data_IF_507732288900
#
_entry.id   IF_507732288900
#
_cell.length_a   1.000
_cell.length_b   1.000
_cell.length_c   1.000
_cell.angle_alpha   90.00
_cell.angle_beta   90.00
_cell.angle_gamma   90.00
#
_symmetry.space_group_name_H-M   'P 1'
#
loop_
_entity.id
_entity.type
_entity.pdbx_description
1 polymer ?
#
# COMPACT_ATOMS: atom_id res chain seq x y z
N UNK A 1 -26.92 -62.12 -21.34
CA UNK A 1 -26.01 -62.42 -20.94
C UNK A 1 -24.71 -61.26 -21.11
N UNK A 2 -25.26 -60.18 -19.90
CA UNK A 2 -24.36 -59.72 -18.65
C UNK A 2 -23.56 -59.02 -18.74
N UNK A 3 -23.39 -58.03 -18.36
CA UNK A 3 -23.17 -57.03 -17.15
C UNK A 3 -22.33 -56.66 -16.74
N UNK A 4 -21.78 -55.51 -16.57
CA UNK A 4 -20.50 -55.22 -15.44
C UNK A 4 -20.07 -54.32 -16.14
N UNK A 5 -18.96 -53.04 -15.80
CA UNK A 5 -19.71 -52.30 -15.32
C UNK A 5 -18.66 -50.97 -15.42
N UNK A 6 -19.11 -49.85 -16.13
CA UNK A 6 -18.94 -48.51 -15.25
C UNK A 6 -18.18 -47.99 -14.78
N UNK A 7 -17.42 -46.97 -15.79
CA UNK A 7 -16.47 -45.79 -14.79
C UNK A 7 -16.11 -44.69 -15.36
N UNK A 8 -16.95 -44.02 -15.79
CA UNK A 8 -16.46 -42.45 -16.64
C UNK A 8 -16.48 -41.90 -15.21
N UNK A 9 -15.12 -41.11 -14.88
CA UNK A 9 -14.68 -40.59 -13.82
C UNK A 9 -14.98 -39.08 -15.02
N UNK A 10 -15.99 -38.69 -14.22
CA UNK A 10 -16.26 -37.43 -14.24
C UNK A 10 -15.56 -36.68 -13.17
N UNK A 11 -14.76 -35.96 -13.54
CA UNK A 11 -14.22 -34.85 -11.88
C UNK A 11 -14.75 -33.54 -12.15
N UNK A 12 -16.31 -33.54 -11.74
CA UNK A 12 -16.97 -32.45 -11.32
C UNK A 12 -15.87 -32.18 -9.78
N UNK A 13 -14.95 -30.58 -10.09
CA UNK A 13 -14.35 -30.34 -9.27
C UNK A 13 -15.64 -29.07 -8.19
N UNK A 14 -16.96 -30.09 -7.69
CA UNK A 14 -17.53 -29.53 -6.49
C UNK A 14 -16.37 -28.77 -5.57
N UNK A 15 -16.45 -27.76 -5.90
CA UNK A 15 -16.11 -26.63 -4.51
C UNK A 15 -17.47 -25.97 -4.15
N UNK A 16 -17.18 -27.07 -3.25
CA UNK A 16 -18.63 -26.45 -2.51
C UNK A 16 -18.85 -25.16 -2.31
N UNK A 17 -18.75 -24.02 -2.71
CA UNK A 17 -18.32 -22.60 -2.01
C UNK A 17 -19.76 -23.04 -0.62
N UNK A 18 -19.34 -22.60 0.14
CA UNK A 18 -20.18 -22.49 1.38
C UNK A 18 -20.51 -20.64 0.93
N UNK A 19 -21.69 -20.67 1.47
CA UNK A 19 -21.67 -19.19 1.22
C UNK A 19 -21.65 -18.53 3.06
N UNK A 20 -20.41 -17.50 2.31
CA UNK A 20 -19.64 -17.09 3.80
C UNK A 20 -20.90 -16.36 4.89
N UNK A 21 -21.28 -16.96 5.79
CA UNK A 21 -22.33 -16.52 6.29
C UNK A 21 -21.93 -15.28 7.66
N UNK A 22 -21.96 -14.16 7.68
CA UNK A 22 -22.01 -12.75 8.26
C UNK A 22 -22.54 -13.40 9.69
N UNK A 23 -23.47 -13.82 9.83
CA UNK A 23 -24.48 -14.23 11.43
C UNK A 23 -23.38 -14.52 12.32
N UNK A 24 -22.61 -15.51 12.10
CA UNK A 24 -21.87 -16.90 12.80
C UNK A 24 -20.93 -15.84 13.21
N UNK A 25 -20.15 -14.65 12.81
CA UNK A 25 -19.50 -13.61 13.21
C UNK A 25 -19.87 -12.34 13.76
N UNK A 26 -21.08 -12.51 14.05
CA UNK A 26 -21.86 -11.17 14.89
C UNK A 26 -22.44 -11.60 16.21
N UNK A 27 -22.20 -12.75 16.80
CA UNK A 27 -22.34 -13.54 18.08
C UNK A 27 -21.40 -12.88 18.80
N UNK A 28 -20.36 -13.05 18.39
CA UNK A 28 -18.62 -12.62 19.74
C UNK A 28 -18.58 -10.94 19.38
N UNK A 29 -19.81 -10.09 18.82
CA UNK A 29 -19.36 -8.41 19.44
C UNK A 29 -20.03 -8.33 20.07
N UNK A 30 -19.61 -8.04 21.22
CA UNK A 30 -19.41 -7.02 22.71
C UNK A 30 -20.74 -6.22 22.20
N UNK A 31 -21.89 -6.50 23.38
CA UNK A 31 -22.87 -6.01 23.75
C UNK A 31 -21.86 -4.37 24.35
N UNK A 32 -21.88 -3.93 23.61
CA UNK A 32 -22.07 -2.01 23.50
C UNK A 32 -23.02 -1.34 24.40
N UNK A 33 -23.89 -1.75 25.41
CA UNK A 33 -24.24 -0.83 25.73
C UNK A 33 -24.27 0.59 26.50
N UNK A 34 -24.54 1.24 25.57
CA UNK A 34 -24.54 2.58 25.04
C UNK A 34 -25.58 2.89 26.22
N UNK A 35 -24.45 3.59 27.68
CA UNK A 35 -25.03 3.98 28.78
C UNK A 35 -25.20 5.45 28.15
N UNK A 36 -26.06 6.07 27.53
CA UNK A 36 -26.19 7.45 27.09
C UNK A 36 -26.71 8.67 28.87
N UNK A 37 -26.56 8.23 29.87
CA UNK A 37 -26.73 8.71 30.73
C UNK A 37 -25.66 9.26 31.73
N UNK A 38 -24.27 9.52 31.21
CA UNK A 38 -23.22 9.73 31.41
C UNK A 38 -22.99 11.25 31.28
N UNK A 39 -22.43 12.18 32.76
CA UNK A 39 -22.38 13.46 31.76
C UNK A 39 -20.94 13.63 31.11
N UNK A 40 -21.43 14.39 29.88
CA UNK A 40 -20.17 14.60 29.07
C UNK A 40 -18.98 14.91 29.72
N UNK A 41 -17.93 14.67 30.66
CA UNK A 41 -17.06 14.94 30.95
C UNK A 41 -16.48 15.68 29.35
N UNK A 42 -15.26 16.82 29.68
CA UNK A 42 -14.64 17.56 28.24
C UNK A 42 -13.83 17.02 28.18
N UNK A 43 -13.68 16.55 27.27
CA UNK A 43 -13.00 15.11 25.95
C UNK A 43 -11.37 15.99 26.33
N UNK A 44 -11.49 17.43 26.78
CA UNK A 44 -10.15 18.21 26.39
C UNK A 44 -10.23 18.49 27.85
N UNK A 45 -8.93 18.00 28.70
CA UNK A 45 -8.30 18.44 29.67
C UNK A 45 -7.43 19.59 29.98
N UNK A 46 -7.39 20.29 29.08
CA UNK A 46 -6.14 21.38 28.80
C UNK A 46 -7.47 22.93 28.77
N UNK A 47 -7.11 23.85 29.19
CA UNK A 47 -6.89 25.22 28.94
C UNK A 47 -6.90 25.39 27.42
N UNK A 48 -7.28 26.15 27.05
CA UNK A 48 -6.37 26.67 25.53
C UNK A 48 -5.01 27.51 26.05
N UNK A 49 -4.30 27.96 26.87
CA UNK A 49 -2.92 27.99 27.48
C UNK A 49 -1.93 26.62 27.29
N UNK A 50 -2.92 25.55 27.69
CA UNK A 50 -2.61 24.26 28.03
C UNK A 50 -2.37 23.57 27.11
N UNK A 51 -3.06 23.78 25.96
CA UNK A 51 -3.16 22.99 24.43
C UNK A 51 -2.13 22.31 24.02
N UNK A 52 -1.45 21.10 24.30
CA UNK A 52 -0.37 20.65 23.51
C UNK A 52 -0.46 20.55 22.06
N UNK A 53 -1.38 20.94 21.35
CA UNK A 53 -1.87 21.92 19.86
C UNK A 53 -1.54 23.16 19.91
N UNK A 54 -1.50 24.09 20.50
CA UNK A 54 -1.50 25.51 21.13
C UNK A 54 0.56 25.71 20.89
N UNK A 55 1.23 24.43 21.38
CA UNK A 55 2.83 24.25 21.10
C UNK A 55 3.09 24.35 19.90
N UNK A 56 2.08 23.96 18.83
CA UNK A 56 2.83 23.97 17.68
C UNK A 56 2.17 24.98 16.20
N UNK A 57 1.84 26.15 17.00
CA UNK A 57 1.16 27.29 16.72
C UNK A 57 2.56 28.13 16.50
N UNK A 58 3.34 28.50 17.08
CA UNK A 58 4.56 29.16 17.16
C UNK A 58 5.28 28.39 16.20
N UNK A 59 5.56 27.40 15.95
CA UNK A 59 6.44 26.52 15.64
C UNK A 59 6.40 27.02 13.80
N UNK A 60 7.68 26.54 13.32
CA UNK A 60 7.54 26.74 11.90
C UNK A 60 6.99 25.21 11.74
N UNK A 61 6.06 25.51 10.81
CA UNK A 61 4.80 24.19 10.27
C UNK A 61 6.11 23.17 9.51
N UNK A 62 7.57 23.46 8.97
CA UNK A 62 8.59 22.43 8.66
C UNK A 62 9.73 22.20 9.79
N UNK A 63 9.41 22.66 10.94
CA UNK A 63 10.41 22.82 12.28
C UNK A 63 9.51 21.14 12.95
N UNK A 64 8.66 21.17 12.72
CA UNK A 64 7.04 20.46 13.29
C UNK A 64 7.14 19.39 12.55
N UNK A 65 7.41 19.30 11.12
CA UNK A 65 7.25 17.92 10.62
C UNK A 65 8.94 17.43 10.07
N UNK A 66 10.11 18.14 10.79
CA UNK A 66 10.81 17.87 10.90
C UNK A 66 12.10 18.06 9.70
N UNK A 67 11.28 18.93 9.20
CA UNK A 67 12.48 19.16 7.76
C UNK A 67 13.55 19.79 7.84
N UNK A 68 13.40 20.79 8.97
CA UNK A 68 15.15 20.86 9.24
C UNK A 68 16.30 19.94 9.51
N UNK A 69 15.43 18.63 10.05
CA UNK A 69 16.42 17.54 10.37
C UNK A 69 17.04 17.21 9.54
N UNK A 70 16.84 17.18 8.14
CA UNK A 70 17.35 16.49 6.43
C UNK A 70 18.49 17.67 6.33
N UNK A 71 18.41 18.68 6.45
CA UNK A 71 19.47 20.15 6.09
C UNK A 71 19.24 19.95 4.34
N UNK A 72 20.29 20.83 3.95
CA UNK A 72 20.18 21.57 2.43
C UNK A 72 20.08 19.73 1.50
N UNK A 73 19.36 20.21 0.53
CA UNK A 73 19.39 18.97 -0.52
C UNK A 73 20.99 18.66 -1.17
N UNK A 74 21.22 17.54 -1.31
CA UNK A 74 22.40 16.89 -1.70
C UNK A 74 22.07 15.65 -2.27
N UNK A 75 23.04 15.42 -3.59
CA UNK A 75 23.08 14.28 -4.23
C UNK A 75 24.04 13.10 -3.33
N UNK A 76 23.87 11.64 -3.00
CA UNK A 76 24.44 11.14 -2.77
C UNK A 76 24.56 9.89 -3.70
N UNK A 77 26.16 9.66 -4.14
CA UNK A 77 26.80 8.56 -4.78
C UNK A 77 26.00 7.28 -4.51
N UNK A 78 25.65 6.18 -5.39
CA UNK A 78 25.47 4.49 -5.79
C UNK A 78 26.53 4.25 -5.00
N UNK A 79 28.03 4.92 -5.46
CA UNK A 79 29.25 3.87 -4.88
C UNK A 79 29.11 3.90 -3.13
N UNK A 80 28.70 4.82 -2.62
CA UNK A 80 28.75 5.49 -1.27
C UNK A 80 28.15 4.26 0.06
N UNK A 81 29.03 3.75 0.35
CA UNK A 81 28.49 2.82 1.60
C UNK A 81 27.43 3.70 2.89
N UNK A 82 26.25 2.92 2.66
CA UNK A 82 25.18 3.40 3.55
C UNK A 82 25.32 2.73 4.55
N UNK A 83 23.85 3.02 5.67
CA UNK A 83 23.32 2.49 6.38
C UNK A 83 23.31 0.84 6.50
N UNK A 84 23.04 -0.13 7.38
CA UNK A 84 22.93 -1.32 7.66
C UNK A 84 21.35 -1.38 6.62
N UNK A 85 20.43 -0.66 6.58
CA UNK A 85 19.03 -0.79 6.05
C UNK A 85 19.22 -0.58 4.77
N UNK A 86 20.09 0.67 4.38
CA UNK A 86 19.96 1.04 3.38
C UNK A 86 21.08 -0.66 2.27
N UNK A 87 22.21 -0.95 3.10
CA UNK A 87 22.82 -1.76 2.09
C UNK A 87 21.94 -3.22 2.48
N UNK A 88 21.41 -3.18 3.10
CA UNK A 88 20.05 -4.56 2.44
C UNK A 88 19.65 -4.26 1.56
N UNK A 89 18.84 -2.72 1.04
CA UNK A 89 18.30 -2.28 -0.41
C UNK A 89 19.33 -1.92 -1.17
N UNK A 90 20.47 -2.35 -1.20
CA UNK A 90 21.49 -2.70 -2.57
C UNK A 90 21.02 -3.47 -3.81
N UNK A 91 20.76 -2.70 -4.86
CA UNK A 91 20.42 -3.51 -5.92
C UNK A 91 19.13 -3.91 -5.91
N UNK A 92 18.10 -4.13 -4.74
CA UNK A 92 17.16 -4.21 -4.38
C UNK A 92 15.78 -3.56 -5.25
N UNK A 93 14.74 -4.73 -5.60
CA UNK A 93 13.94 -3.85 -6.57
C UNK A 93 12.95 -4.19 -5.30
N UNK A 94 11.70 -3.77 -5.48
CA UNK A 94 10.55 -3.18 -4.52
C UNK A 94 9.75 -3.36 -5.51
N UNK A 95 8.44 -3.88 -5.27
CA UNK A 95 7.45 -4.00 -5.45
C UNK A 95 6.29 -2.85 -4.58
N UNK A 96 5.56 -2.08 -4.75
CA UNK A 96 5.00 -1.35 -3.65
C UNK A 96 3.27 -1.32 -4.09
N UNK A 97 1.99 -1.91 -3.48
CA UNK A 97 1.12 -1.55 -3.80
C UNK A 97 0.26 -0.12 -2.73
N UNK A 98 -0.41 0.43 -3.41
CA UNK A 98 -0.91 1.34 -2.36
C UNK A 98 0.28 2.71 -2.72
N UNK A 99 0.56 2.76 -3.58
CA UNK A 99 2.19 3.64 -3.63
C UNK A 99 1.37 4.75 -3.71
N UNK A 100 0.12 5.39 -4.56
CA UNK A 100 -0.88 6.51 -4.30
C UNK A 100 -1.44 6.81 -3.01
N UNK A 101 -1.35 6.09 -2.13
CA UNK A 101 -2.22 6.46 -1.12
C UNK A 101 -1.21 7.51 -0.05
N UNK A 102 -1.59 7.85 1.22
CA UNK A 102 -1.06 8.55 2.36
C UNK A 102 0.51 8.17 2.57
N UNK A 103 0.63 6.84 3.36
CA UNK A 103 1.73 6.21 3.58
C UNK A 103 2.66 5.77 2.07
N UNK A 104 2.02 5.76 1.67
CA UNK A 104 2.60 4.62 0.04
C UNK A 104 3.44 5.82 -0.70
N UNK A 105 2.96 6.90 -0.99
CA UNK A 105 3.81 8.46 -1.42
C UNK A 105 4.74 8.31 -0.56
N UNK A 106 4.38 8.58 0.80
CA UNK A 106 5.83 9.09 1.55
C UNK A 106 6.97 7.84 1.51
N UNK A 107 6.93 5.86 1.64
CA UNK A 107 7.19 5.40 1.25
C UNK A 107 8.13 5.27 -0.08
N UNK A 108 7.47 5.62 -1.86
CA UNK A 108 8.11 5.51 -2.32
C UNK A 108 9.14 6.46 -2.51
N UNK A 109 8.59 8.13 -2.29
CA UNK A 109 9.82 9.32 -1.59
C UNK A 109 11.24 8.71 -0.94
N UNK A 110 10.64 8.31 0.51
CA UNK A 110 11.94 8.11 1.16
C UNK A 110 12.84 6.96 0.78
N UNK A 111 12.80 5.77 0.32
CA UNK A 111 13.09 4.79 -0.61
C UNK A 111 14.10 5.17 -1.80
N UNK A 112 13.62 6.12 -2.23
CA UNK A 112 14.18 6.92 -3.62
C UNK A 112 15.03 7.61 -2.95
N UNK A 113 15.00 8.46 -2.43
CA UNK A 113 15.77 9.50 -1.71
C UNK A 113 16.72 9.12 -0.97
N UNK A 114 16.62 8.43 0.01
CA UNK A 114 17.45 7.65 1.25
C UNK A 114 18.13 6.45 0.80
N UNK A 115 17.66 5.57 -0.31
CA UNK A 115 18.83 4.54 -0.57
C UNK A 115 19.21 5.40 -2.07
N UNK A 116 20.19 5.66 -2.20
CA UNK A 116 21.15 5.96 -3.73
C UNK A 116 21.01 4.86 -4.43
N UNK A 117 21.47 3.63 -4.03
CA UNK A 117 21.30 2.49 -4.79
C UNK A 117 20.63 1.46 -5.16
N UNK A 118 19.24 1.84 -4.83
CA UNK A 118 18.13 1.01 -4.89
C UNK A 118 18.56 0.67 -6.49
N UNK A 119 17.78 -0.38 -6.47
CA UNK A 119 17.55 -0.85 -8.18
C UNK A 119 16.14 -0.15 -8.82
N UNK A 120 14.75 -0.62 -8.47
CA UNK A 120 13.93 -0.53 -9.01
C UNK A 120 12.67 -0.24 -8.41
N UNK A 121 11.56 0.56 -8.11
CA UNK A 121 10.33 0.79 -7.67
C UNK A 121 9.48 0.19 -8.44
N UNK A 122 8.64 -0.82 -8.45
CA UNK A 122 7.48 -0.85 -9.21
C UNK A 122 6.22 -0.82 -8.27
N UNK A 123 5.56 0.16 -8.95
CA UNK A 123 4.35 0.77 -8.26
C UNK A 123 3.31 0.50 -9.08
N UNK A 124 2.55 -0.43 -8.15
CA UNK A 124 0.37 -0.83 -8.48
C UNK A 124 0.01 0.52 -8.66
N UNK A 125 -0.70 0.33 -9.67
CA UNK A 125 -1.55 1.93 -9.75
C UNK A 125 -2.47 0.94 -11.24
N UNK A 126 -3.45 1.63 -9.89
CA UNK A 126 -4.83 1.01 -11.27
C UNK A 126 -5.93 2.04 -11.61
N UNK A 127 -6.36 1.98 -12.59
CA UNK A 127 -7.18 3.04 -13.60
C UNK A 127 -8.14 3.44 -13.07
N UNK A 128 -8.12 4.25 -12.63
CA UNK A 128 -9.42 5.16 -11.93
C UNK A 128 -10.10 6.42 -12.17
N UNK A 129 -11.40 6.62 -12.35
CA UNK A 129 -12.15 7.73 -12.31
C UNK A 129 -11.51 8.49 -13.97
N UNK A 130 -11.80 7.38 -14.36
CA UNK A 130 -11.52 7.66 -16.38
C UNK A 130 -9.38 8.15 -16.50
N UNK A 131 -8.88 7.75 -15.35
CA UNK A 131 -7.54 8.43 -15.70
C UNK A 131 -6.63 6.94 -15.99
N UNK A 132 -5.76 7.23 -16.84
CA UNK A 132 -4.59 6.30 -16.68
C UNK A 132 -4.09 5.71 -15.72
N UNK A 133 -3.34 4.75 -15.44
CA UNK A 133 -2.10 4.79 -14.10
C UNK A 133 -0.59 5.49 -14.55
N UNK A 134 -0.64 5.92 -15.83
CA UNK A 134 0.42 7.23 -15.91
C UNK A 134 -0.06 8.46 -15.70
N UNK A 135 -0.95 8.77 -16.19
CA UNK A 135 -1.74 9.98 -15.29
C UNK A 135 -1.84 10.39 -14.08
N UNK A 136 -2.15 9.23 -13.26
CA UNK A 136 -2.37 9.52 -12.03
C UNK A 136 -0.92 9.44 -11.07
N UNK A 137 0.09 8.65 -12.28
CA UNK A 137 1.52 8.45 -11.54
C UNK A 137 2.27 10.15 -11.86
N UNK A 138 1.90 10.50 -12.82
CA UNK A 138 2.42 11.78 -13.19
C UNK A 138 1.98 12.96 -12.28
N UNK A 139 0.36 13.02 -11.98
CA UNK A 139 -0.36 13.69 -10.95
C UNK A 139 0.26 13.30 -9.51
N UNK A 140 0.63 11.90 -9.00
CA UNK A 140 1.32 11.82 -7.65
C UNK A 140 2.85 12.51 -7.62
N UNK A 141 3.32 12.72 -8.85
CA UNK A 141 4.89 13.07 -8.79
C UNK A 141 4.49 14.70 -8.54
N UNK A 142 3.71 15.34 -9.17
CA UNK A 142 3.22 16.85 -8.63
C UNK A 142 2.99 17.29 -6.92
N UNK A 143 3.12 16.29 -6.36
CA UNK A 143 3.04 16.56 -4.58
C UNK A 143 4.51 17.03 -4.38
N UNK A 144 4.62 17.92 -3.27
CA UNK A 144 5.19 18.48 -2.67
C UNK A 144 6.03 17.95 -2.00
N UNK A 145 5.77 16.54 -1.53
CA UNK A 145 6.53 15.73 -0.99
C UNK A 145 7.66 14.72 -1.38
N UNK A 146 7.22 15.44 -3.12
CA UNK A 146 8.50 14.86 -3.93
C UNK A 146 9.21 15.51 -4.46
N UNK A 147 9.10 17.00 -3.97
CA UNK A 147 10.20 17.91 -4.19
C UNK A 147 11.92 17.75 -4.44
N UNK A 148 12.16 17.53 -2.85
CA UNK A 148 13.15 16.91 -2.21
C UNK A 148 14.11 15.93 -2.72
N UNK A 149 13.31 14.65 -3.09
CA UNK A 149 13.48 13.33 -3.74
C UNK A 149 14.16 14.12 -5.01
N UNK A 150 13.43 14.60 -5.66
CA UNK A 150 13.47 15.27 -7.31
C UNK A 150 14.71 16.40 -7.72
N UNK A 151 14.92 16.72 -6.13
CA UNK A 151 16.08 18.12 -5.69
C UNK A 151 17.19 17.09 -5.63
N UNK A 152 17.40 15.75 -4.84
CA UNK A 152 18.62 15.13 -4.53
C UNK A 152 18.48 13.75 -5.33
N UNK A 153 17.75 13.17 -5.95
CA UNK A 153 17.56 12.37 -7.02
C UNK A 153 17.36 12.57 -8.68
N UNK A 154 17.97 13.23 -9.71
CA UNK A 154 17.74 13.97 -10.59
C UNK A 154 17.38 13.09 -11.44
N UNK A 155 17.57 11.76 -11.39
CA UNK A 155 17.64 10.72 -12.43
C UNK A 155 16.38 9.35 -12.00
N UNK A 156 15.66 10.00 -11.00
CA UNK A 156 14.61 9.25 -10.24
C UNK A 156 13.41 8.46 -11.32
N UNK A 157 12.86 8.92 -12.20
CA UNK A 157 12.60 8.62 -12.95
C UNK A 157 13.19 7.13 -13.88
N UNK A 158 14.19 6.88 -13.73
CA UNK A 158 15.13 5.56 -13.68
C UNK A 158 14.61 4.59 -12.92
N UNK A 159 14.33 4.71 -12.02
CA UNK A 159 14.46 3.97 -10.72
C UNK A 159 12.64 3.35 -10.84
N UNK A 160 11.73 4.03 -11.03
CA UNK A 160 10.84 4.06 -10.80
C UNK A 160 9.61 3.50 -11.81
N UNK A 161 9.13 2.11 -12.10
CA UNK A 161 8.31 2.14 -12.84
C UNK A 161 6.73 1.68 -12.53
N UNK A 162 6.10 2.32 -13.24
CA UNK A 162 4.37 2.13 -13.25
C UNK A 162 3.89 0.45 -13.75
N UNK A 163 3.02 0.17 -13.13
CA UNK A 163 2.71 -1.07 -13.05
C UNK A 163 1.05 -1.30 -13.17
N UNK A 164 0.36 -1.48 -14.18
CA UNK A 164 -0.94 -1.42 -14.26
C UNK A 164 -1.51 -2.64 -13.57
N UNK A 165 -2.57 -2.44 -12.56
CA UNK A 165 -3.32 -3.24 -12.10
C UNK A 165 -4.08 -2.88 -11.28
N UNK A 166 -5.05 -3.80 -10.30
CA UNK A 166 -6.19 -3.57 -9.28
C UNK A 166 -5.75 -4.62 -8.30
N UNK A 167 -5.55 -4.46 -7.41
CA UNK A 167 -5.97 -5.79 -6.34
C UNK A 167 -6.98 -6.45 -5.71
N UNK A 168 -7.84 -5.48 -6.31
CA UNK A 168 -9.57 -6.51 -6.05
C UNK A 168 -9.33 -7.65 -7.22
N UNK A 169 -8.77 -7.44 -8.57
CA UNK A 169 -8.86 -8.42 -9.55
C UNK A 169 -7.86 -9.22 -9.19
N UNK A 170 -8.24 -10.91 -10.10
CA UNK A 170 -7.68 -11.83 -10.06
C UNK A 170 -6.17 -11.26 -11.02
N UNK A 171 -4.83 -11.96 -10.03
CA UNK A 171 -4.02 -12.03 -10.87
C UNK A 171 -3.22 -10.11 -10.28
N UNK A 172 -4.10 -9.84 -9.79
CA UNK A 172 -3.75 -8.24 -9.48
C UNK A 172 -4.15 -7.32 -10.96
N UNK A 173 -5.07 -7.71 -11.58
CA UNK A 173 -5.25 -7.38 -12.81
C UNK A 173 -3.80 -7.31 -13.65
N UNK A 174 -2.49 -8.24 -13.28
CA UNK A 174 -1.54 -7.50 -14.15
C UNK A 174 -1.64 -8.13 -15.77
N UNK A 175 -0.93 -7.38 -16.38
CA UNK A 175 -0.25 -8.03 -17.76
C UNK A 175 0.69 -9.20 -17.22
N UNK A 176 1.04 -10.32 -18.34
CA UNK A 176 1.47 -11.61 -18.57
C UNK A 176 2.81 -10.66 -18.17
N UNK A 177 3.10 -9.77 -19.34
CA UNK A 177 4.19 -8.98 -19.48
C UNK A 177 5.02 -8.78 -17.75
N UNK A 178 4.12 -7.88 -17.32
CA UNK A 178 4.40 -6.89 -15.84
C UNK A 178 3.87 -8.22 -14.76
N UNK A 179 3.70 -9.01 -14.62
CA UNK A 179 3.55 -10.47 -14.04
C UNK A 179 4.65 -10.82 -14.06
N UNK A 180 5.14 -11.60 -15.27
CA UNK A 180 6.93 -11.78 -15.40
C UNK A 180 7.90 -11.26 -15.15
N UNK A 181 7.81 -10.18 -15.36
CA UNK A 181 8.40 -8.53 -14.69
C UNK A 181 8.73 -8.76 -13.05
N UNK A 182 7.63 -8.40 -12.59
CA UNK A 182 7.55 -8.83 -11.22
C UNK A 182 8.40 -10.01 -10.47
N UNK A 183 7.95 -11.66 -10.97
CA UNK A 183 8.30 -12.51 -10.28
C UNK A 183 9.86 -12.16 -10.65
N UNK A 184 10.40 -11.65 -11.78
CA UNK A 184 12.19 -12.20 -12.14
C UNK A 184 12.65 -11.08 -11.41
N UNK A 185 12.19 -9.85 -11.44
CA UNK A 185 13.21 -8.59 -10.55
C UNK A 185 12.69 -8.13 -9.24
N UNK A 186 11.50 -8.38 -8.56
CA UNK A 186 11.38 -7.82 -7.39
C UNK A 186 11.87 -8.81 -6.22
N UNK A 187 12.36 -8.33 -5.14
CA UNK A 187 12.97 -8.88 -3.64
C UNK A 187 12.02 -8.44 -2.63
N UNK A 188 11.66 -7.47 -2.66
CA UNK A 188 10.71 -7.10 -1.34
C UNK A 188 9.72 -6.62 -2.37
N UNK A 189 8.11 -6.61 -1.07
CA UNK A 189 7.14 -6.26 -1.60
C UNK A 189 6.59 -5.78 -0.39
N UNK A 190 6.27 -4.21 -0.68
CA UNK A 190 4.94 -3.67 0.63
C UNK A 190 3.60 -3.06 -0.09
N UNK A 191 3.32 -4.09 0.89
CA UNK A 191 1.29 -4.36 0.63
C UNK A 191 0.91 -3.01 1.66
N UNK A 192 -0.02 -2.10 1.03
CA UNK A 192 -0.46 -0.81 1.63
C UNK A 192 -1.83 -0.44 1.08
N UNK A 193 -2.20 -1.14 0.06
CA UNK A 193 -3.40 -1.02 -0.86
C UNK A 193 -4.30 -1.33 0.10
N UNK A 194 -5.37 -0.77 0.31
CA UNK A 194 -7.10 -1.26 1.12
C UNK A 194 -7.50 0.01 0.62
N UNK A 195 -8.84 -0.33 1.12
CA UNK A 195 -9.78 0.70 1.07
C UNK A 195 -9.95 0.81 2.37
N UNK A 196 -10.05 2.13 2.90
CA UNK A 196 -10.38 2.66 4.26
C UNK A 196 -11.84 3.36 4.24
N UNK A 197 -12.32 3.12 3.46
CA UNK A 197 -14.07 3.84 3.54
C UNK A 197 -14.70 3.02 4.64
N UNK A 198 -15.12 3.15 5.57
CA UNK A 198 -16.00 2.57 6.84
C UNK A 198 -17.52 2.57 6.04
N UNK A 199 -17.71 3.10 5.00
CA UNK A 199 -19.03 3.12 3.91
C UNK A 199 -19.60 2.29 3.21
N UNK A 200 -17.76 1.51 2.80
CA UNK A 200 -18.10 1.19 1.46
C UNK A 200 -18.63 -0.40 1.45
N UNK A 201 -19.25 -1.05 0.59
CA UNK A 201 -20.18 -2.35 0.94
C UNK A 201 -19.38 -3.31 1.35
N UNK A 202 -19.71 -4.16 2.14
CA UNK A 202 -18.49 -5.33 2.88
C UNK A 202 -18.25 -6.14 1.71
N UNK A 203 -18.92 -6.46 0.46
CA UNK A 203 -18.12 -7.42 -0.44
C UNK A 203 -16.73 -6.62 -1.37
N UNK A 204 -17.19 -5.28 -1.47
CA UNK A 204 -15.85 -4.72 -1.96
C UNK A 204 -14.68 -4.58 -0.93
N UNK A 205 -14.99 -4.39 0.42
CA UNK A 205 -14.08 -4.27 1.16
C UNK A 205 -13.50 -5.32 1.34
N UNK A 206 -14.27 -6.46 1.40
CA UNK A 206 -13.89 -7.89 1.46
C UNK A 206 -12.85 -8.08 0.19
N UNK A 207 -13.28 -7.87 -0.75
CA UNK A 207 -12.45 -8.18 -2.35
C UNK A 207 -11.45 -7.29 -2.22
N UNK A 208 -11.25 -5.91 -1.88
CA UNK A 208 -10.30 -5.39 -1.89
C UNK A 208 -9.04 -5.55 -0.84
N UNK A 209 -9.01 -5.53 0.74
CA UNK A 209 -8.43 -5.69 1.97
C UNK A 209 -8.45 -7.03 2.29
N UNK A 210 -8.67 -7.78 2.29
CA UNK A 210 -8.68 -9.67 2.61
C UNK A 210 -8.11 -9.99 1.15
N UNK A 211 -9.36 -10.26 0.23
CA UNK A 211 -9.06 -10.99 -1.14
C UNK A 211 -7.77 -10.41 -2.14
N UNK A 212 -7.88 -9.05 -2.05
CA UNK A 212 -6.95 -8.47 -2.48
C UNK A 212 -5.40 -8.62 -1.33
N UNK A 213 -5.29 -8.59 -0.39
CA UNK A 213 -4.16 -9.41 0.47
C UNK A 213 -3.66 -10.82 0.19
N UNK A 214 -4.52 -11.29 -0.01
CA UNK A 214 -4.49 -12.91 -0.19
C UNK A 214 -3.40 -13.16 -1.89
N UNK A 215 -3.96 -11.99 -2.99
CA UNK A 215 -3.32 -12.64 -4.23
C UNK A 215 -2.32 -11.43 -4.08
N UNK A 216 -1.98 -10.52 -3.23
CA UNK A 216 -0.70 -9.74 -2.88
C UNK A 216 0.40 -11.58 -2.44
N UNK A 217 0.15 -11.61 -1.53
CA UNK A 217 1.32 -12.98 -1.02
C UNK A 217 1.06 -13.96 -1.80
N UNK A 218 -0.08 -14.35 -2.67
CA UNK A 218 -0.13 -15.52 -3.97
C UNK A 218 1.55 -15.30 -4.81
N UNK A 219 1.50 -13.83 -5.44
CA UNK A 219 2.30 -13.34 -6.38
C UNK A 219 3.59 -13.65 -5.60
N UNK A 220 3.71 -13.60 -4.45
CA UNK A 220 4.86 -13.37 -3.75
C UNK A 220 5.35 -14.56 -3.29
N UNK A 221 4.55 -15.60 -3.31
CA UNK A 221 5.12 -17.17 -3.05
C UNK A 221 5.39 -18.07 -4.49
N UNK A 222 5.29 -17.18 -5.39
CA UNK A 222 5.33 -17.94 -6.84
C UNK A 222 7.02 -17.44 -6.80
#
# INVERSE_FOLDING_TARGET
>A
EDTLLTAEVKMENQVTEEPFNLEEYLTDSLSLQVNAAAPTRNIYPFTPEEDPCWKFERQDPLEILGELSFGKPREISEDTIGTPIQEFYRGVNVFITGGTGFVGKLLTEKLIRSVPHLGHVYLLIRHKQGKTSQERFDQLLQDKIFYRMKAEVPNYLKKIKVVTGDISELGLGLSATDRDLLLDRVHVVFHGAADVRFTEPLRHALASNVLGSQRVLELAKE
#
